data_IF_788507079647
#
_entry.id   IF_788507079647
#
_cell.length_a   1.000
_cell.length_b   1.000
_cell.length_c   1.000
_cell.angle_alpha   90.00
_cell.angle_beta   90.00
_cell.angle_gamma   90.00
#
_symmetry.space_group_name_H-M   'P 1'
#
loop_
_entity.id
_entity.type
_entity.pdbx_description
1 polymer ?
#
# COMPACT_ATOMS: atom_id res chain seq x y z
N UNK A 1 -9.57 -3.73 8.90
CA UNK A 1 -8.79 -4.14 6.97
C UNK A 1 -7.81 -4.97 8.63
N UNK A 2 -7.08 -4.70 9.28
CA UNK A 2 -5.99 -5.57 10.33
C UNK A 2 -6.72 -6.99 10.59
N UNK A 3 -8.37 -7.33 11.27
CA UNK A 3 -8.83 -8.38 11.52
C UNK A 3 -9.06 -9.62 10.65
N UNK A 4 -8.82 -9.32 9.15
CA UNK A 4 -9.02 -10.02 8.44
C UNK A 4 -7.82 -11.03 7.72
N UNK A 5 -7.08 -9.85 7.70
CA UNK A 5 -5.44 -10.65 7.06
C UNK A 5 -5.11 -11.42 8.09
N UNK A 6 -5.03 -11.33 9.31
CA UNK A 6 -4.73 -12.26 10.39
C UNK A 6 -4.88 -13.10 10.02
N UNK A 7 -6.36 -13.61 9.78
CA UNK A 7 -6.29 -14.97 9.45
C UNK A 7 -6.09 -15.91 7.96
N UNK A 8 -5.55 -14.98 7.30
CA UNK A 8 -5.07 -15.02 5.70
C UNK A 8 -3.56 -15.13 5.68
N UNK A 9 -3.03 -16.26 6.21
CA UNK A 9 -1.19 -16.08 6.05
C UNK A 9 -0.94 -16.67 4.83
N UNK A 10 0.22 -16.53 4.54
CA UNK A 10 1.10 -16.73 2.94
C UNK A 10 0.44 -16.45 2.00
N UNK A 11 -0.04 -14.81 1.65
CA UNK A 11 -0.97 -14.58 0.81
C UNK A 11 -0.01 -13.88 -0.50
N UNK A 12 -0.21 -14.73 -1.65
CA UNK A 12 0.32 -14.43 -3.08
C UNK A 12 0.23 -12.89 -3.70
N UNK A 13 -0.87 -12.59 -2.97
CA UNK A 13 -0.93 -10.98 -3.42
C UNK A 13 -2.01 -10.20 -2.19
N UNK A 14 -1.68 -8.95 -2.17
CA UNK A 14 -3.00 -8.26 -1.26
C UNK A 14 -2.86 -7.00 -2.67
N UNK A 15 -4.61 -7.38 -2.79
CA UNK A 15 -4.83 -5.67 -3.76
C UNK A 15 -6.00 -5.04 -3.34
N UNK A 16 -5.50 -3.60 -3.11
CA UNK A 16 -6.26 -2.39 -3.16
C UNK A 16 -7.00 -1.58 -3.78
N UNK A 17 -8.24 -1.58 -3.57
CA UNK A 17 -8.81 -1.05 -4.70
C UNK A 17 -9.59 0.32 -4.12
N UNK A 18 -8.88 1.41 -5.02
CA UNK A 18 -9.35 2.41 -4.13
C UNK A 18 -9.35 4.15 -5.11
N UNK A 19 -9.72 4.95 -4.72
CA UNK A 19 -9.42 6.32 -5.29
C UNK A 19 -8.60 6.81 -5.17
N UNK A 20 -7.79 7.45 -6.05
CA UNK A 20 -6.02 7.84 -5.24
C UNK A 20 -6.08 9.07 -6.39
N UNK A 21 -5.04 9.86 -6.07
CA UNK A 21 -4.65 11.13 -7.10
C UNK A 21 -2.97 10.83 -6.71
N UNK A 22 -2.19 11.89 -8.13
CA UNK A 22 -0.78 11.82 -7.67
C UNK A 22 -0.03 11.80 -5.98
N UNK A 23 0.54 10.52 -5.85
CA UNK A 23 1.05 10.36 -4.70
C UNK A 23 0.24 10.45 -3.35
N UNK A 24 -1.08 9.88 -3.55
CA UNK A 24 -2.24 10.04 -2.55
C UNK A 24 -2.83 8.77 -2.97
N UNK A 25 -3.15 8.13 -1.99
CA UNK A 25 -3.97 7.19 -2.21
C UNK A 25 -5.48 7.22 -1.07
N UNK A 26 -6.27 7.41 -1.53
CA UNK A 26 -7.62 7.52 -0.84
C UNK A 26 -8.58 6.43 -0.08
N UNK A 27 -8.60 5.61 1.38
CA UNK A 27 -8.70 4.83 2.41
C UNK A 27 -9.80 5.06 2.98
N UNK A 28 -10.83 5.14 2.53
CA UNK A 28 -12.10 5.71 3.27
C UNK A 28 -12.02 7.07 3.77
N UNK A 29 -11.41 7.21 4.95
CA UNK A 29 -11.66 8.97 5.32
C UNK A 29 -10.12 9.04 5.52
N UNK A 30 -9.32 8.05 5.11
CA UNK A 30 -7.59 8.34 5.39
C UNK A 30 -7.12 8.72 4.06
N UNK A 31 -6.32 9.89 4.02
CA UNK A 31 -5.88 10.54 3.23
C UNK A 31 -4.25 9.61 3.03
N UNK A 32 -3.74 8.84 2.34
CA UNK A 32 -2.45 8.25 2.23
C UNK A 32 -1.38 8.96 1.67
N UNK A 33 -0.40 9.86 2.19
CA UNK A 33 0.27 10.42 1.16
C UNK A 33 1.92 10.43 1.85
N UNK A 34 3.00 11.05 1.13
CA UNK A 34 4.25 11.69 2.05
C UNK A 34 4.07 11.79 3.51
N UNK A 35 3.17 12.75 3.44
CA UNK A 35 2.78 13.09 5.06
C UNK A 35 2.63 12.41 6.09
N UNK A 36 1.47 11.35 5.85
CA UNK A 36 0.66 10.72 6.21
C UNK A 36 0.94 9.44 7.00
N UNK A 37 2.17 8.94 5.66
CA UNK A 37 2.23 7.50 5.03
C UNK A 37 2.99 6.35 6.20
N UNK A 38 3.63 7.39 6.79
CA UNK A 38 4.41 7.21 8.06
C UNK A 38 3.56 6.63 9.37
N UNK A 39 2.90 7.47 9.83
CA UNK A 39 1.91 6.85 10.98
C UNK A 39 1.20 6.39 10.87
N UNK A 40 1.04 5.19 9.79
CA UNK A 40 0.91 4.13 9.53
C UNK A 40 1.32 2.70 9.21
N UNK A 41 2.83 3.02 9.55
CA UNK A 41 3.32 1.96 9.61
C UNK A 41 3.35 0.58 10.12
N UNK A 42 3.05 1.12 11.47
CA UNK A 42 2.44 -0.46 12.14
C UNK A 42 1.31 -1.32 11.38
N UNK A 43 0.41 -0.83 10.45
CA UNK A 43 -0.76 -1.03 9.49
C UNK A 43 -0.54 -1.96 8.42
N UNK A 44 0.50 -0.65 8.17
CA UNK A 44 1.05 -1.32 6.42
C UNK A 44 2.18 -2.25 6.87
N UNK A 45 3.39 -2.35 8.17
CA UNK A 45 3.66 -3.74 8.51
C UNK A 45 2.83 -4.60 8.44
N UNK A 46 1.75 -4.70 9.23
CA UNK A 46 0.85 -6.12 9.42
C UNK A 46 0.95 -6.49 7.84
N UNK A 47 -0.14 -5.42 7.18
CA UNK A 47 -0.28 -5.90 5.63
C UNK A 47 0.97 -7.05 4.90
N UNK A 48 1.86 -6.20 5.16
CA UNK A 48 2.85 -6.96 4.27
C UNK A 48 2.78 -8.37 5.11
N UNK A 49 2.97 -8.15 6.69
CA UNK A 49 3.16 -9.62 7.21
C UNK A 49 2.33 -10.56 6.92
N UNK A 50 1.52 -10.67 6.25
CA UNK A 50 0.10 -11.71 5.79
C UNK A 50 0.46 -11.93 4.46
N UNK A 51 1.78 -11.26 3.85
CA UNK A 51 2.04 -11.83 2.16
C UNK A 51 3.09 -12.65 2.35
N UNK A 52 3.43 -13.54 1.47
CA UNK A 52 4.64 -14.09 1.36
C UNK A 52 5.66 -13.07 1.13
N UNK A 53 6.90 -14.05 1.24
CA UNK A 53 8.16 -13.09 0.82
C UNK A 53 8.11 -13.03 -0.30
N UNK A 54 7.56 -13.09 -1.40
CA UNK A 54 7.69 -13.06 -3.01
C UNK A 54 6.06 -12.63 -3.37
N UNK A 55 5.55 -12.11 -2.24
CA UNK A 55 4.04 -11.65 -2.18
C UNK A 55 3.83 -10.06 -2.53
N UNK A 56 3.08 -9.37 -3.46
CA UNK A 56 2.85 -8.75 -4.27
C UNK A 56 2.08 -7.32 -3.42
N UNK A 57 1.96 -6.53 -3.27
CA UNK A 57 1.05 -5.56 -2.68
C UNK A 57 0.52 -4.39 -3.99
N UNK A 58 -0.89 -4.88 -4.26
CA UNK A 58 -1.37 -4.38 -5.90
C UNK A 58 -2.45 -2.86 -5.11
N UNK A 59 -1.65 -2.25 -6.13
CA UNK A 59 -2.93 -0.71 -5.48
C UNK A 59 -3.51 -0.24 -7.11
N UNK A 60 -4.99 -0.34 -6.56
CA UNK A 60 -6.15 -0.20 -8.02
C UNK A 60 -6.35 1.31 -7.66
N UNK A 61 -5.80 2.49 -7.91
CA UNK A 61 -6.03 3.97 -7.65
C UNK A 61 -5.84 4.92 -8.77
N UNK A 62 -6.54 5.76 -9.58
CA UNK A 62 -6.34 6.64 -9.74
C UNK A 62 -4.83 7.54 -9.51
N UNK A 63 -3.51 7.15 -10.79
CA UNK A 63 -2.61 8.06 -10.75
C UNK A 63 -1.51 7.95 -9.62
N UNK A 64 -1.61 7.30 -8.78
CA UNK A 64 -1.40 6.94 -7.51
C UNK A 64 -0.09 7.05 -7.70
N UNK A 65 0.76 6.46 -8.85
CA UNK A 65 2.16 6.16 -9.33
C UNK A 65 2.71 6.97 -9.91
N UNK A 66 1.58 8.11 -10.32
CA UNK A 66 2.59 8.89 -11.43
C UNK A 66 2.76 10.11 -11.48
N UNK A 67 4.43 10.37 -11.75
CA UNK A 67 5.55 10.94 -11.94
C UNK A 67 6.02 10.90 -10.35
N UNK A 68 7.33 12.15 -10.50
CA UNK A 68 7.84 11.49 -8.90
C UNK A 68 7.60 11.68 -7.64
N UNK A 69 6.50 12.43 -7.38
CA UNK A 69 5.37 12.33 -6.48
C UNK A 69 5.27 10.98 -6.21
N UNK A 70 4.39 10.54 -7.13
CA UNK A 70 3.85 9.03 -6.89
C UNK A 70 5.06 8.16 -6.81
N UNK A 71 6.07 7.99 -7.73
CA UNK A 71 7.32 6.88 -7.52
C UNK A 71 7.76 7.09 -5.92
N UNK A 72 8.34 8.32 -5.18
CA UNK A 72 8.65 8.47 -3.85
C UNK A 72 7.74 7.53 -2.92
N UNK A 73 5.98 7.97 -3.41
CA UNK A 73 4.89 7.84 -2.67
C UNK A 73 5.04 5.81 -2.40
N UNK A 74 5.32 5.34 -3.52
CA UNK A 74 5.25 4.04 -4.02
C UNK A 74 6.60 3.55 -3.07
N UNK A 75 7.53 4.02 -3.49
CA UNK A 75 8.59 3.66 -2.67
C UNK A 75 9.03 3.42 -1.15
N UNK A 76 8.37 4.73 -0.77
CA UNK A 76 8.01 4.82 0.66
C UNK A 76 6.98 3.62 1.10
N UNK A 77 5.71 3.65 0.80
CA UNK A 77 4.61 2.05 0.69
C UNK A 77 5.88 1.10 0.85
N UNK A 78 6.08 0.29 -0.09
CA UNK A 78 6.76 -1.00 -0.44
C UNK A 78 8.00 -0.91 1.17
N UNK A 79 8.54 -0.08 1.31
CA UNK A 79 9.50 0.41 2.90
C UNK A 79 9.23 -0.14 3.90
N UNK A 80 7.88 0.31 3.83
CA UNK A 80 6.68 0.46 5.15
C UNK A 80 5.98 -0.87 5.08
N UNK A 81 5.58 -1.71 4.28
CA UNK A 81 5.11 -2.58 4.01
C UNK A 81 5.59 -3.90 4.18
N UNK A 82 7.38 -3.90 3.19
CA UNK A 82 8.15 -4.93 3.55
C UNK A 82 7.77 -5.31 2.83
N UNK A 83 7.09 -5.19 1.31
CA UNK A 83 6.78 -5.60 0.30
C UNK A 83 6.73 -5.05 -1.15
N UNK A 84 6.65 -6.10 -2.19
CA UNK A 84 6.92 -5.51 -3.29
C UNK A 84 5.43 -4.73 -3.65
N UNK A 85 5.53 -3.70 -4.04
CA UNK A 85 4.50 -2.65 -4.31
C UNK A 85 4.29 -2.20 -6.01
N UNK A 86 3.25 -2.58 -6.61
CA UNK A 86 3.15 -2.08 -7.57
C UNK A 86 1.33 -1.21 -8.02
N UNK A 87 1.50 -0.15 -8.36
CA UNK A 87 0.29 0.81 -8.90
C UNK A 87 0.04 1.55 -10.32
N UNK A 88 -1.06 2.09 -10.35
CA UNK A 88 -1.36 2.66 -11.99
C UNK A 88 -0.81 3.85 -11.67
N UNK A 89 -0.36 4.22 -12.73
CA UNK A 89 0.55 5.75 -13.59
C UNK A 89 -0.86 6.57 -14.19
#
# INVERSE_FOLDING_TARGET
>A
MQAILSDYPDLDFIQIISHGSQGVLYLGNTDLDQNSIDSYRSQLGDIGSSLTASGDLLLYGCDVAQGDQGCLFIDRLALLAGADVAAMI
#
